data_IF_072837326810
#
_entry.id   IF_072837326810
#
_cell.length_a   1.000
_cell.length_b   1.000
_cell.length_c   1.000
_cell.angle_alpha   90.00
_cell.angle_beta   90.00
_cell.angle_gamma   90.00
#
_symmetry.space_group_name_H-M   'P 1'
#
loop_
_entity.id
_entity.type
_entity.pdbx_description
1 polymer ?
#
# COMPACT_ATOMS: atom_id res chain seq x y z
N UNK A 1 -2.25 -74.39 21.09
CA UNK A 1 -3.09 -72.55 20.78
C UNK A 1 -2.12 -71.88 20.87
N UNK A 2 -1.40 -71.39 19.61
CA UNK A 2 -0.21 -70.54 20.06
C UNK A 2 -0.80 -69.01 19.23
N UNK A 3 -1.45 -67.67 20.18
CA UNK A 3 -1.62 -66.77 19.29
C UNK A 3 0.27 -65.91 19.16
N UNK A 4 0.15 -65.51 18.31
CA UNK A 4 0.88 -64.67 17.18
C UNK A 4 0.34 -63.07 17.63
N UNK A 5 1.48 -62.38 18.65
CA UNK A 5 0.93 -60.85 19.03
C UNK A 5 1.48 -60.47 17.74
N UNK A 6 0.60 -59.31 17.41
CA UNK A 6 1.04 -58.70 15.99
C UNK A 6 0.98 -57.32 16.56
N UNK A 7 2.13 -56.61 16.79
CA UNK A 7 2.87 -55.12 17.27
C UNK A 7 2.49 -53.85 16.39
N UNK A 8 1.35 -53.39 16.06
CA UNK A 8 1.34 -52.22 15.60
C UNK A 8 2.40 -51.32 15.85
N UNK A 9 3.09 -51.02 15.14
CA UNK A 9 4.20 -49.54 15.32
C UNK A 9 3.59 -48.50 14.54
N UNK A 10 2.84 -47.91 15.47
CA UNK A 10 2.18 -46.46 14.95
C UNK A 10 3.38 -45.51 14.78
N UNK A 11 3.39 -44.75 13.09
CA UNK A 11 4.69 -44.16 13.20
C UNK A 11 4.34 -42.46 13.04
N UNK A 12 5.03 -42.16 14.27
CA UNK A 12 5.13 -40.93 14.92
C UNK A 12 4.98 -39.67 13.36
N UNK A 13 4.54 -39.33 12.69
CA UNK A 13 4.53 -38.15 11.08
C UNK A 13 5.29 -36.99 12.30
N UNK A 14 6.28 -36.61 11.85
CA UNK A 14 6.82 -35.61 12.25
C UNK A 14 6.60 -34.60 11.29
N UNK A 15 5.42 -33.65 10.95
CA UNK A 15 4.95 -32.21 11.13
C UNK A 15 5.98 -31.14 10.86
N UNK A 16 6.62 -31.59 9.97
CA UNK A 16 8.03 -30.24 10.14
C UNK A 16 7.39 -29.33 9.34
N UNK A 17 7.14 -28.08 10.49
CA UNK A 17 6.28 -27.16 10.06
C UNK A 17 7.44 -26.03 9.12
N UNK A 18 7.09 -25.51 8.06
CA UNK A 18 7.47 -24.74 6.73
C UNK A 18 7.88 -23.62 7.18
N UNK A 19 8.16 -23.13 8.61
CA UNK A 19 7.82 -21.71 8.47
C UNK A 19 9.80 -21.42 8.39
N UNK A 20 10.56 -22.21 8.37
CA UNK A 20 12.11 -21.77 7.66
C UNK A 20 12.57 -21.00 6.42
N UNK A 21 11.10 -21.21 5.78
CA UNK A 21 11.64 -20.98 4.34
C UNK A 21 11.95 -19.11 3.97
N UNK A 22 11.07 -18.71 4.35
CA UNK A 22 11.30 -17.00 4.59
C UNK A 22 11.99 -16.53 5.49
N UNK A 23 12.66 -17.02 6.06
CA UNK A 23 14.10 -16.06 7.04
C UNK A 23 15.23 -16.46 6.89
N UNK A 24 15.22 -17.24 5.46
CA UNK A 24 16.73 -17.46 4.77
C UNK A 24 16.90 -16.28 3.89
N UNK A 25 15.65 -15.34 3.75
CA UNK A 25 15.56 -13.94 2.90
C UNK A 25 15.80 -12.78 3.54
N UNK A 26 15.95 -12.85 4.24
CA UNK A 26 15.53 -11.75 5.04
C UNK A 26 17.14 -10.74 5.24
N UNK A 27 17.20 -9.33 4.44
CA UNK A 27 18.10 -8.86 4.05
C UNK A 27 18.02 -7.16 4.90
N UNK A 28 17.09 -6.99 5.86
CA UNK A 28 16.90 -5.79 6.19
C UNK A 28 16.33 -5.47 4.99
N UNK A 29 16.32 -3.73 5.61
CA UNK A 29 15.62 -2.59 4.75
C UNK A 29 16.88 -2.36 3.42
N UNK A 30 16.62 -2.51 2.07
CA UNK A 30 17.66 -2.52 0.96
C UNK A 30 16.96 -0.92 0.19
N UNK A 31 17.47 -0.14 0.11
CA UNK A 31 16.91 0.91 -0.86
C UNK A 31 17.48 0.53 -2.58
N UNK A 32 16.66 1.10 -2.80
CA UNK A 32 16.61 0.52 -4.60
C UNK A 32 17.72 1.27 -4.83
N UNK A 33 18.71 0.92 -5.91
CA UNK A 33 20.11 2.39 -6.57
C UNK A 33 19.32 3.28 -7.51
N UNK A 34 18.20 3.02 -8.07
CA UNK A 34 17.75 4.03 -8.39
C UNK A 34 16.30 5.31 -8.43
N UNK A 35 16.44 4.83 -6.33
CA UNK A 35 15.24 5.69 -5.85
C UNK A 35 16.36 6.92 -4.69
N UNK A 36 15.59 7.83 -4.51
CA UNK A 36 16.08 8.77 -3.70
C UNK A 36 16.70 8.19 -2.30
N UNK A 37 17.24 8.82 -1.65
CA UNK A 37 17.05 8.86 -0.48
C UNK A 37 15.84 8.78 0.44
N UNK A 38 15.45 8.05 1.43
CA UNK A 38 14.13 7.87 1.60
C UNK A 38 13.88 8.92 2.80
N UNK A 39 12.54 9.50 2.57
CA UNK A 39 11.92 10.14 3.79
C UNK A 39 11.57 9.64 5.13
N UNK A 40 11.27 8.21 5.57
CA UNK A 40 11.67 7.80 6.82
C UNK A 40 12.78 7.96 7.58
N UNK A 41 12.83 7.63 8.53
CA UNK A 41 13.72 8.07 9.47
C UNK A 41 13.75 6.69 10.03
N UNK A 42 14.82 6.03 9.45
CA UNK A 42 15.88 4.60 9.34
C UNK A 42 16.18 4.35 10.62
N UNK A 43 17.15 5.61 11.46
CA UNK A 43 17.53 6.01 12.67
C UNK A 43 17.09 5.77 13.78
N UNK A 44 15.61 6.01 13.62
CA UNK A 44 14.68 6.02 14.53
C UNK A 44 13.76 5.01 14.74
N UNK A 45 13.97 3.89 13.74
CA UNK A 45 13.13 2.82 13.98
C UNK A 45 13.84 1.56 13.01
N UNK A 46 15.06 1.35 13.00
CA UNK A 46 15.54 0.24 12.28
C UNK A 46 14.88 -0.86 11.88
N UNK A 47 15.06 -1.37 10.43
CA UNK A 47 14.43 -2.11 10.05
C UNK A 47 15.57 -3.61 10.96
N UNK A 48 14.66 -4.43 11.86
CA UNK A 48 15.21 -5.93 12.36
C UNK A 48 14.60 -6.56 11.56
N UNK A 49 15.33 -7.87 12.05
CA UNK A 49 14.52 -9.05 11.38
C UNK A 49 13.31 -9.33 12.21
N UNK A 50 13.30 -9.55 13.96
CA UNK A 50 12.03 -9.82 14.97
C UNK A 50 11.16 -8.60 14.94
N UNK A 51 11.92 -6.96 14.26
CA UNK A 51 10.56 -6.20 14.67
C UNK A 51 9.70 -6.51 13.07
N UNK A 52 10.62 -6.88 11.97
CA UNK A 52 9.73 -6.81 10.91
C UNK A 52 9.07 -8.34 10.96
N UNK A 53 9.52 -9.12 11.48
CA UNK A 53 8.28 -10.30 11.58
C UNK A 53 7.13 -10.62 12.74
N UNK A 54 7.36 -9.28 13.48
CA UNK A 54 6.34 -9.09 14.64
C UNK A 54 5.27 -7.89 13.88
N UNK A 55 5.88 -6.96 13.16
CA UNK A 55 4.98 -5.93 12.42
C UNK A 55 4.47 -6.58 11.23
N UNK A 56 4.63 -7.38 10.32
CA UNK A 56 3.79 -8.32 9.63
C UNK A 56 2.87 -8.96 10.20
N UNK A 57 3.23 -9.92 11.28
CA UNK A 57 2.02 -10.48 12.31
C UNK A 57 1.02 -9.67 12.49
N UNK A 58 1.66 -8.58 13.36
CA UNK A 58 0.43 -7.65 13.57
C UNK A 58 -0.41 -6.56 12.49
N UNK A 59 -0.25 -6.51 11.40
CA UNK A 59 -0.23 -6.35 10.04
C UNK A 59 -1.55 -7.36 9.79
N UNK A 60 -1.45 -8.65 9.41
CA UNK A 60 -2.34 -9.41 9.45
C UNK A 60 -3.61 -9.54 10.65
N UNK A 61 -3.64 -9.26 12.01
CA UNK A 61 -3.77 -9.85 13.11
C UNK A 61 -5.29 -9.14 13.06
N UNK A 62 -6.43 -9.83 13.26
CA UNK A 62 -7.71 -9.48 13.10
C UNK A 62 -8.12 -8.98 14.47
N UNK A 63 -7.57 -9.30 15.66
CA UNK A 63 -7.70 -8.77 17.09
C UNK A 63 -7.56 -6.95 17.21
N UNK A 64 -7.10 -6.11 16.06
CA UNK A 64 -6.86 -5.08 15.68
C UNK A 64 -8.37 -4.33 15.56
N UNK A 65 -9.56 -5.28 15.01
CA UNK A 65 -11.02 -4.91 15.03
C UNK A 65 -11.73 -5.33 16.47
N UNK A 66 -12.69 -4.32 16.49
CA UNK A 66 -13.53 -4.06 17.62
C UNK A 66 -14.32 -5.76 17.85
N UNK A 67 -14.47 -6.55 17.34
CA UNK A 67 -14.96 -7.61 17.04
C UNK A 67 -14.07 -8.49 16.32
N UNK A 68 -12.49 -8.42 15.87
CA UNK A 68 -11.84 -9.55 15.78
C UNK A 68 -11.68 -9.92 14.43
N UNK A 69 -12.32 -9.28 13.59
CA UNK A 69 -12.58 -10.10 12.19
C UNK A 69 -12.05 -9.11 10.98
N UNK A 70 -11.20 -7.71 11.26
CA UNK A 70 -10.79 -7.01 10.53
C UNK A 70 -9.30 -6.74 10.94
N UNK A 71 -8.43 -6.68 9.62
CA UNK A 71 -7.14 -6.43 9.97
C UNK A 71 -6.45 -5.88 8.88
N UNK A 72 -5.70 -4.95 8.89
CA UNK A 72 -5.21 -4.34 7.95
C UNK A 72 -4.84 -4.46 6.51
N UNK A 73 -4.54 -6.17 6.81
CA UNK A 73 -4.64 -7.23 5.57
C UNK A 73 -5.63 -7.46 4.72
N UNK A 74 -7.17 -7.18 5.67
CA UNK A 74 -8.49 -7.26 4.91
C UNK A 74 -8.56 -5.90 3.90
N UNK A 75 -8.28 -5.36 3.83
CA UNK A 75 -8.16 -3.96 2.82
C UNK A 75 -6.56 -3.25 2.49
N UNK A 76 -5.89 -4.69 2.53
CA UNK A 76 -4.34 -4.17 2.07
C UNK A 76 -4.15 -5.27 1.27
N UNK A 77 -5.05 -5.87 0.34
CA UNK A 77 -4.53 -7.42 -0.22
C UNK A 77 -3.39 -7.13 -1.05
N UNK A 78 -2.25 -8.08 -0.46
CA UNK A 78 -0.75 -8.45 -1.07
C UNK A 78 -1.31 -8.63 -2.96
N UNK A 79 -1.82 -9.77 -3.44
CA UNK A 79 -2.29 -9.96 -4.80
C UNK A 79 -2.59 -8.68 -5.53
N UNK A 80 -3.34 -8.12 -4.49
CA UNK A 80 -3.83 -6.51 -4.92
C UNK A 80 -3.06 -5.19 -5.37
N UNK A 81 -1.73 -5.57 -5.02
CA UNK A 81 -0.75 -4.70 -4.36
C UNK A 81 -1.09 -3.71 -3.42
N UNK A 82 -1.47 -4.45 -3.07
CA UNK A 82 -1.94 -4.03 -1.46
C UNK A 82 -2.92 -2.89 -1.37
N UNK A 83 -3.95 -3.22 -2.26
CA UNK A 83 -5.32 -2.59 -2.71
C UNK A 83 -6.04 -3.76 -2.21
N UNK A 84 -7.21 -2.81 -1.74
CA UNK A 84 -8.83 -3.83 -2.15
C UNK A 84 -9.31 -3.92 -3.13
N UNK A 85 -9.56 -5.21 -3.90
CA UNK A 85 -9.63 -5.23 -5.02
C UNK A 85 -10.88 -5.76 -5.40
N UNK A 86 -11.76 -5.45 -6.26
CA UNK A 86 -13.12 -5.18 -6.73
C UNK A 86 -14.04 -4.37 -5.84
N UNK A 87 -13.50 -3.69 -5.16
CA UNK A 87 -14.41 -2.48 -4.47
C UNK A 87 -13.93 -1.45 -4.34
N UNK A 88 -15.10 -0.25 -4.82
CA UNK A 88 -14.86 1.21 -5.44
C UNK A 88 -14.30 1.59 -3.67
N UNK A 89 -14.95 1.60 -2.36
CA UNK A 89 -14.56 1.92 -1.41
C UNK A 89 -14.24 0.96 -0.24
N UNK A 90 -12.97 0.92 0.11
CA UNK A 90 -12.86 -0.25 1.62
C UNK A 90 -14.45 -0.34 2.20
N UNK A 91 -14.61 -1.70 2.59
CA UNK A 91 -15.73 -2.51 3.48
C UNK A 91 -14.90 -3.32 4.67
N UNK A 92 -15.23 -1.96 6.36
CA UNK A 92 -15.21 -2.72 7.60
C UNK A 92 -15.76 -3.35 8.25
N UNK A 93 -15.36 -2.97 9.42
CA UNK A 93 -16.68 -4.04 10.53
C UNK A 93 -18.08 -3.68 10.25
N UNK A 94 -18.31 -4.43 10.54
CA UNK A 94 -20.16 -4.99 10.55
C UNK A 94 -20.52 -4.32 8.91
N UNK A 95 -19.65 -4.21 7.98
CA UNK A 95 -19.46 -4.32 6.47
C UNK A 95 -19.93 -2.90 6.03
N UNK A 96 -19.59 -1.93 7.14
CA UNK A 96 -19.51 -0.39 7.24
C UNK A 96 -19.04 -0.08 5.99
N UNK A 97 -19.05 0.89 5.04
CA UNK A 97 -18.33 1.50 4.12
C UNK A 97 -17.42 2.34 4.20
N UNK A 98 -16.33 2.46 4.08
CA UNK A 98 -15.26 3.89 3.86
C UNK A 98 -16.05 4.82 2.94
N UNK A 99 -15.26 5.67 2.94
CA UNK A 99 -15.48 6.88 1.83
C UNK A 99 -14.26 7.29 0.63
N UNK A 100 -13.60 6.12 0.95
CA UNK A 100 -12.12 6.01 -0.62
C UNK A 100 -11.93 4.69 -0.22
N UNK A 101 -11.39 4.75 -1.90
CA UNK A 101 -10.63 3.27 -2.38
C UNK A 101 -9.26 3.58 -1.48
N UNK A 102 -9.12 2.06 -0.94
CA UNK A 102 -7.68 2.15 -0.49
C UNK A 102 -6.40 2.06 -1.74
N UNK A 103 -5.93 3.04 -0.70
CA UNK A 103 -4.31 3.11 -1.16
C UNK A 103 -3.28 1.75 -1.51
N UNK A 104 -2.51 1.82 -2.44
CA UNK A 104 -1.39 0.70 -2.24
C UNK A 104 -0.47 1.05 -1.26
N UNK A 105 -0.06 0.26 -0.27
CA UNK A 105 1.22 0.64 0.77
C UNK A 105 2.58 0.45 0.15
N UNK A 106 3.01 0.53 -0.79
CA UNK A 106 4.01 0.39 -2.08
C UNK A 106 4.93 1.50 -1.56
N UNK A 107 6.23 1.49 -1.18
CA UNK A 107 7.18 2.54 -1.23
C UNK A 107 6.98 3.05 -0.37
N UNK A 108 6.57 3.24 0.75
CA UNK A 108 6.14 4.17 2.13
C UNK A 108 7.33 4.65 2.86
N UNK A 109 8.31 4.34 2.54
CA UNK A 109 10.29 4.73 3.29
C UNK A 109 9.80 6.35 2.01
N UNK A 110 9.45 6.34 1.33
CA UNK A 110 9.67 7.53 0.24
C UNK A 110 8.71 8.44 0.55
N UNK A 111 7.37 8.30 1.10
CA UNK A 111 6.65 9.48 1.07
C UNK A 111 7.04 10.17 2.36
N UNK A 112 6.64 11.77 2.38
CA UNK A 112 6.28 12.29 3.76
C UNK A 112 4.98 12.65 4.23
N UNK A 113 4.11 12.21 3.57
CA UNK A 113 2.35 11.84 4.31
C UNK A 113 1.86 10.91 3.49
N UNK A 114 0.53 10.82 4.90
CA UNK A 114 -0.65 9.09 4.09
C UNK A 114 -1.97 9.70 4.48
N UNK A 115 -2.17 8.81 3.38
CA UNK A 115 -3.75 9.19 3.02
C UNK A 115 -3.93 10.17 1.88
N UNK A 116 -4.71 9.83 1.26
CA UNK A 116 -5.09 11.03 -0.23
C UNK A 116 -5.34 12.42 0.28
N UNK A 117 -5.61 12.89 1.53
CA UNK A 117 -5.21 14.30 1.90
C UNK A 117 -4.42 14.53 2.16
N UNK A 118 -3.16 14.04 3.04
CA UNK A 118 -2.02 14.25 3.45
C UNK A 118 -1.97 14.27 4.94
N UNK A 119 -3.02 14.12 5.74
CA UNK A 119 -3.12 14.48 7.19
C UNK A 119 -2.82 13.84 8.12
N UNK A 120 -1.56 12.82 7.93
CA UNK A 120 -0.71 12.22 8.62
C UNK A 120 0.42 12.69 8.13
N UNK A 121 1.92 13.25 9.16
CA UNK A 121 3.18 13.07 8.44
C UNK A 121 3.89 12.33 9.02
N UNK A 122 3.68 11.17 9.41
CA UNK A 122 4.53 9.82 10.62
C UNK A 122 4.21 8.81 10.04
N UNK A 123 4.73 7.55 9.23
CA UNK A 123 4.06 6.52 9.42
C UNK A 123 4.01 5.56 10.52
N UNK A 124 4.72 6.05 11.78
CA UNK A 124 4.65 5.47 12.68
C UNK A 124 3.34 5.57 13.52
N UNK A 125 2.79 6.97 13.17
CA UNK A 125 1.13 7.50 13.62
C UNK A 125 -0.09 7.25 12.34
N UNK A 126 0.29 6.39 11.46
CA UNK A 126 -0.21 6.31 10.39
C UNK A 126 -1.61 4.96 10.63
N UNK A 127 -1.10 4.02 10.97
CA UNK A 127 -1.92 2.81 11.74
C UNK A 127 -3.10 2.99 12.10
N UNK A 128 -2.81 4.21 13.39
CA UNK A 128 -3.82 4.50 14.42
C UNK A 128 -5.31 5.04 13.85
N UNK A 129 -5.06 5.68 12.58
CA UNK A 129 -6.07 6.06 12.33
C UNK A 129 -7.24 5.09 11.72
N UNK A 130 -6.46 4.08 10.64
CA UNK A 130 -7.06 2.72 10.59
C UNK A 130 -7.97 2.02 11.87
N UNK A 131 -7.19 1.57 12.88
CA UNK A 131 -7.39 1.49 13.89
C UNK A 131 -8.68 1.97 14.84
N UNK A 132 -8.58 2.96 14.86
CA UNK A 132 -9.91 4.05 15.81
C UNK A 132 -10.96 4.51 14.86
N UNK A 133 -10.86 4.14 13.33
CA UNK A 133 -11.90 4.59 12.73
C UNK A 133 -13.47 3.68 12.48
N UNK A 134 -14.08 4.39 12.81
CA UNK A 134 -15.75 3.44 12.84
C UNK A 134 -16.22 2.62 11.50
N UNK A 135 -15.83 3.46 10.74
CA UNK A 135 -16.02 2.45 9.78
C UNK A 135 -15.02 1.46 9.14
N UNK A 136 -13.76 1.43 9.60
CA UNK A 136 -12.96 0.55 9.67
C UNK A 136 -12.90 -0.60 10.13
N UNK A 137 -12.05 -0.60 11.60
CA UNK A 137 -11.74 -1.04 12.45
C UNK A 137 -12.35 -1.38 13.69
N UNK A 138 -12.52 -0.03 13.98
CA UNK A 138 -13.65 0.57 15.13
C UNK A 138 -13.54 0.28 16.62
N UNK A 139 -11.66 0.26 16.86
CA UNK A 139 -10.78 -0.22 17.78
C UNK A 139 -10.52 1.25 18.43
N UNK A 140 -10.14 0.73 20.14
CA UNK A 140 -9.21 1.92 20.96
C UNK A 140 -8.26 1.13 20.64
N UNK A 141 -6.77 1.77 20.86
CA UNK A 141 -5.20 1.62 20.68
C UNK A 141 -5.25 1.00 21.79
N UNK A 142 -6.16 0.61 23.11
CA UNK A 142 -5.59 0.59 24.51
C UNK A 142 -6.34 -0.31 24.25
N UNK A 143 -7.61 -0.76 23.81
CA UNK A 143 -7.89 -2.54 23.90
C UNK A 143 -7.28 -2.94 22.62
N UNK A 144 -6.58 -2.74 21.61
CA UNK A 144 -5.83 -3.63 20.61
C UNK A 144 -4.33 -3.86 21.60
N UNK A 145 -3.97 -3.00 22.77
CA UNK A 145 -2.69 -3.61 23.33
C UNK A 145 -3.46 -4.64 24.68
N UNK A 146 -4.24 -4.10 25.10
CA UNK A 146 -4.57 -5.10 26.01
C UNK A 146 -5.15 -6.90 25.54
N UNK A 147 -5.72 -6.60 23.90
CA UNK A 147 -5.98 -8.20 23.67
C UNK A 147 -4.61 -8.85 23.38
N UNK A 148 -3.85 -7.95 22.96
CA UNK A 148 -2.48 -8.26 22.23
C UNK A 148 -1.64 -8.91 23.72
N UNK A 149 -1.29 -7.90 24.94
CA UNK A 149 -0.74 -8.40 26.40
C UNK A 149 -1.30 -10.07 26.86
N UNK A 150 -2.98 -10.33 26.46
CA UNK A 150 -3.63 -11.12 27.32
C UNK A 150 -3.11 -12.47 26.12
N UNK A 151 -2.55 -12.38 24.86
CA UNK A 151 -2.56 -13.61 23.71
C UNK A 151 -1.32 -14.24 24.34
N UNK A 152 -1.19 -15.50 24.33
CA UNK A 152 0.04 -16.20 25.08
C UNK A 152 0.98 -15.84 24.15
N UNK A 153 1.20 -15.50 23.00
CA UNK A 153 1.96 -15.37 21.73
C UNK A 153 3.28 -13.50 21.76
N UNK A 154 2.34 -12.81 22.14
CA UNK A 154 2.64 -11.60 21.59
C UNK A 154 3.94 -11.11 22.38
N UNK A 155 3.86 -11.54 23.82
CA UNK A 155 4.48 -10.85 25.12
C UNK A 155 6.12 -11.46 24.50
N UNK A 156 6.24 -12.64 24.03
CA UNK A 156 7.36 -13.34 23.25
C UNK A 156 7.79 -12.85 22.18
N UNK A 157 7.16 -12.20 21.40
CA UNK A 157 7.37 -11.56 20.18
C UNK A 157 7.96 -10.30 20.51
N UNK A 158 7.40 -9.14 21.10
CA UNK A 158 8.07 -8.21 21.60
C UNK A 158 9.14 -8.27 22.10
N UNK A 159 9.43 -8.95 23.18
CA UNK A 159 10.79 -9.46 23.76
C UNK A 159 11.58 -9.52 22.77
N UNK A 160 11.65 -10.16 21.48
CA UNK A 160 12.40 -10.58 20.58
C UNK A 160 12.80 -9.04 19.59
N UNK A 161 11.83 -8.61 19.56
CA UNK A 161 11.90 -7.11 18.63
C UNK A 161 12.43 -5.96 19.39
N UNK A 162 12.48 -6.07 20.43
CA UNK A 162 12.19 -4.69 21.58
C UNK A 162 13.48 -5.05 22.62
N UNK A 163 13.36 -6.49 23.00
CA UNK A 163 14.47 -6.20 24.56
C UNK A 163 13.42 -6.64 25.90
N UNK A 164 11.91 -6.31 25.33
CA UNK A 164 11.14 -6.17 26.37
C UNK A 164 9.95 -7.06 26.33
N UNK A 165 9.09 -8.00 27.28
CA UNK A 165 7.86 -8.17 26.85
C UNK A 165 6.32 -7.28 26.60
N UNK A 166 6.83 -6.07 27.26
CA UNK A 166 5.79 -4.73 27.48
C UNK A 166 5.61 -4.63 26.28
N UNK A 167 3.96 -4.52 26.03
CA UNK A 167 3.59 -4.12 24.72
C UNK A 167 3.17 -2.38 24.81
N UNK A 168 3.49 -1.73 24.48
CA UNK A 168 3.33 -0.17 24.43
C UNK A 168 2.43 0.03 22.56
N UNK A 169 2.11 1.28 22.83
CA UNK A 169 1.37 1.93 21.51
C UNK A 169 3.05 2.32 20.55
N UNK A 170 3.90 2.72 21.04
CA UNK A 170 5.30 3.07 20.56
C UNK A 170 5.36 1.78 19.76
N UNK A 171 5.60 0.95 20.73
CA UNK A 171 6.54 -0.43 19.97
C UNK A 171 5.98 -1.32 18.97
N UNK A 172 4.09 -1.28 19.10
CA UNK A 172 3.19 -1.75 18.07
C UNK A 172 3.77 -0.91 17.13
N UNK A 173 3.40 0.23 16.69
CA UNK A 173 3.17 1.15 16.16
C UNK A 173 4.81 0.75 15.34
N UNK A 174 6.22 1.15 15.78
CA UNK A 174 6.83 0.61 14.93
C UNK A 174 6.97 -0.31 14.57
N UNK A 175 7.00 -1.72 14.93
CA UNK A 175 6.55 -3.08 14.59
C UNK A 175 5.67 -3.18 12.94
N UNK A 176 4.83 -2.23 12.74
CA UNK A 176 3.75 -2.07 11.97
C UNK A 176 4.75 -1.31 11.03
N UNK A 177 5.41 -0.12 11.23
CA UNK A 177 6.14 0.37 10.09
C UNK A 177 7.53 -0.31 9.60
N UNK A 178 8.18 -1.16 10.45
CA UNK A 178 9.24 -1.76 10.06
C UNK A 178 8.45 -2.55 9.18
N UNK A 179 7.42 -3.69 9.47
CA UNK A 179 6.49 -4.42 8.18
C UNK A 179 6.53 -3.22 6.55
N UNK A 180 5.35 -2.24 6.95
CA UNK A 180 4.82 -1.38 5.90
C UNK A 180 6.21 -0.81 5.12
N UNK A 181 7.36 -0.21 5.84
CA UNK A 181 8.39 0.13 4.77
C UNK A 181 9.24 -0.64 4.08
N UNK A 182 8.89 -2.15 4.40
CA UNK A 182 9.51 -3.69 3.36
C UNK A 182 8.62 -3.80 2.40
N UNK A 183 7.46 -3.04 2.09
CA UNK A 183 6.79 -3.11 0.75
C UNK A 183 7.17 -2.38 0.00
N UNK A 184 8.25 -2.41 -0.39
CA UNK A 184 9.30 -2.01 -1.59
C UNK A 184 8.93 -2.68 -3.10
N UNK A 185 8.37 -1.71 -3.86
CA UNK A 185 8.05 -2.36 -5.15
C UNK A 185 9.23 -1.22 -5.89
N UNK A 186 10.28 -2.32 -6.82
CA UNK A 186 11.53 -1.85 -7.53
C UNK A 186 12.15 -3.07 -8.12
N UNK A 187 11.01 -3.86 -8.33
CA UNK A 187 11.60 -5.19 -9.88
C UNK A 187 10.64 -4.98 -11.13
N UNK A 188 10.08 -3.63 -11.24
CA UNK A 188 9.84 -3.99 -12.58
C UNK A 188 10.01 -3.79 -13.28
N UNK A 189 9.22 -3.61 -14.84
CA UNK A 189 9.89 -4.01 -15.91
C UNK A 189 11.07 -2.52 -16.33
N UNK A 190 10.05 -1.46 -16.05
CA UNK A 190 10.96 -0.26 -15.90
C UNK A 190 12.10 -0.26 -15.22
N UNK A 191 11.91 -0.83 -13.81
CA UNK A 191 13.09 -0.97 -12.96
C UNK A 191 14.30 -1.75 -13.63
N UNK A 192 13.45 -2.69 -14.06
CA UNK A 192 14.75 -3.29 -15.06
C UNK A 192 15.66 -2.55 -16.08
N UNK A 193 15.21 -1.85 -16.85
CA UNK A 193 15.35 -1.25 -17.96
C UNK A 193 16.24 -0.04 -17.47
N UNK A 194 16.05 0.66 -16.33
CA UNK A 194 16.52 1.69 -15.58
C UNK A 194 18.51 1.11 -15.10
N UNK A 195 18.19 -0.17 -14.79
CA UNK A 195 19.60 -1.15 -14.19
C UNK A 195 20.50 -1.07 -14.86
N UNK A 196 19.91 -1.62 -16.70
CA UNK A 196 20.41 -1.85 -17.49
C UNK A 196 20.45 -3.20 -17.99
N UNK A 197 19.51 -3.95 -17.21
CA UNK A 197 19.39 -5.18 -17.13
C UNK A 197 18.17 -6.15 -18.47
N UNK A 198 17.08 -4.89 -19.02
CA UNK A 198 16.02 -5.23 -19.88
C UNK A 198 16.16 -3.74 -20.75
N UNK A 199 15.54 -3.52 -21.96
CA UNK A 199 15.09 -2.55 -22.71
C UNK A 199 13.75 -2.48 -23.20
N UNK A 200 13.14 -1.62 -23.64
CA UNK A 200 12.00 -1.21 -23.75
C UNK A 200 11.27 -1.77 -25.36
N UNK A 201 10.42 -2.33 -25.26
CA UNK A 201 10.19 -2.36 -26.63
C UNK A 201 9.18 -1.10 -27.41
N UNK A 202 9.75 -1.31 -28.76
CA UNK A 202 9.03 0.15 -29.46
C UNK A 202 8.10 1.20 -29.21
N UNK A 203 6.73 -0.11 -28.53
CA UNK A 203 5.93 0.61 -28.06
C UNK A 203 5.92 0.90 -26.70
N UNK A 204 6.31 0.72 -25.82
CA UNK A 204 7.02 1.27 -24.29
C UNK A 204 7.74 1.95 -24.54
N UNK A 205 8.54 2.18 -25.53
CA UNK A 205 9.74 3.28 -25.24
C UNK A 205 8.90 4.37 -25.96
N UNK A 206 8.33 4.56 -26.80
CA UNK A 206 7.01 5.77 -27.49
C UNK A 206 6.53 6.04 -26.23
N UNK A 207 5.97 5.05 -25.67
CA UNK A 207 4.86 5.41 -24.30
C UNK A 207 5.11 6.08 -23.26
N UNK A 208 6.56 5.82 -23.29
CA UNK A 208 7.61 6.96 -21.89
C UNK A 208 8.05 8.07 -22.83
N UNK A 209 8.21 8.24 -24.21
CA UNK A 209 8.09 9.67 -24.37
C UNK A 209 6.74 10.17 -24.35
N UNK A 210 5.80 9.70 -24.23
CA UNK A 210 4.30 10.26 -24.28
C UNK A 210 4.40 10.66 -22.81
N UNK A 211 4.50 9.81 -22.04
CA UNK A 211 4.25 9.76 -20.70
C UNK A 211 5.30 11.02 -19.77
N UNK A 212 6.17 11.31 -20.34
CA UNK A 212 7.54 12.13 -19.95
C UNK A 212 7.02 13.32 -20.33
N UNK A 213 5.99 13.73 -21.72
CA UNK A 213 5.53 14.87 -22.00
C UNK A 213 4.38 15.34 -22.01
N UNK A 214 3.32 14.22 -21.18
CA UNK A 214 1.92 14.38 -20.47
C UNK A 214 2.04 14.02 -19.33
N UNK A 215 2.49 13.99 -18.61
CA UNK A 215 2.37 13.17 -17.26
C UNK A 215 3.08 13.02 -15.97
N UNK A 216 4.65 13.49 -16.43
CA UNK A 216 5.94 13.43 -15.35
C UNK A 216 5.62 14.67 -14.54
N UNK A 217 5.08 15.94 -15.11
CA UNK A 217 4.81 17.08 -14.25
C UNK A 217 4.25 16.97 -13.30
N UNK A 218 3.43 15.71 -12.91
CA UNK A 218 2.41 15.58 -11.69
C UNK A 218 2.92 14.08 -10.93
N UNK A 219 3.14 13.18 -11.81
CA UNK A 219 3.58 11.61 -11.95
C UNK A 219 5.30 11.58 -11.79
N UNK A 220 6.17 12.06 -11.52
CA UNK A 220 7.86 12.02 -11.48
C UNK A 220 8.18 11.09 -11.09
N UNK A 221 9.24 10.36 -11.98
CA UNK A 221 10.11 9.13 -11.80
C UNK A 221 11.11 9.64 -10.63
N UNK A 222 11.81 8.42 -9.93
CA UNK A 222 11.33 6.90 -10.21
C UNK A 222 10.27 6.75 -9.49
N UNK A 223 9.53 7.11 -8.63
CA UNK A 223 8.26 6.43 -7.83
C UNK A 223 7.04 6.86 -8.52
N UNK A 224 7.02 8.00 -9.58
CA UNK A 224 5.89 8.36 -10.26
C UNK A 224 4.83 9.13 -9.79
N UNK A 225 5.21 9.51 -8.81
CA UNK A 225 4.77 11.29 -7.83
C UNK A 225 5.76 11.78 -7.56
N UNK A 226 5.23 12.67 -7.59
CA UNK A 226 5.73 14.43 -6.71
C UNK A 226 4.99 14.76 -5.36
N UNK A 227 4.30 13.84 -4.88
CA UNK A 227 3.47 13.59 -3.27
C UNK A 227 2.75 15.17 -3.48
N UNK A 228 2.84 16.10 -4.36
CA UNK A 228 1.93 16.76 -4.04
C UNK A 228 -0.31 16.77 -4.44
N UNK A 229 -0.62 17.94 -3.47
CA UNK A 229 -1.98 17.65 -3.77
C UNK A 229 -2.78 18.82 -4.75
N UNK A 230 -3.27 17.71 -5.92
CA UNK A 230 -4.08 18.66 -7.02
C UNK A 230 -5.54 18.71 -6.90
N UNK A 231 -6.14 19.47 -7.40
CA UNK A 231 -7.73 18.82 -8.07
C UNK A 231 -6.99 18.54 -9.46
N UNK A 232 -7.91 17.22 -10.15
CA UNK A 232 -7.86 16.63 -10.78
C UNK A 232 -9.00 17.14 -11.90
N UNK A 233 -10.21 17.98 -11.52
CA UNK A 233 -10.46 18.11 -12.40
C UNK A 233 -12.21 17.14 -12.00
N UNK A 234 -12.04 16.00 -11.24
CA UNK A 234 -12.98 14.86 -11.32
C UNK A 234 -14.49 15.37 -10.75
N UNK A 235 -15.20 15.43 -11.19
CA UNK A 235 -16.56 16.00 -10.61
C UNK A 235 -16.97 15.30 -8.74
N UNK A 236 -17.79 15.93 -8.18
CA UNK A 236 -17.75 15.96 -6.97
C UNK A 236 -18.30 14.54 -7.38
N UNK A 237 -18.07 13.73 -6.04
CA UNK A 237 -18.83 12.74 -5.86
C UNK A 237 -20.25 12.77 -4.79
N UNK A 238 -20.89 11.33 -4.49
CA UNK A 238 -21.42 11.57 -3.64
C UNK A 238 -21.74 12.04 -2.40
N UNK A 239 -20.87 11.60 -1.81
CA UNK A 239 -20.04 12.30 -0.48
C UNK A 239 -19.43 13.28 -0.04
N UNK A 240 -19.33 14.01 -1.07
CA UNK A 240 -19.19 15.69 -1.26
C UNK A 240 -17.49 15.59 -0.25
N UNK A 241 -16.61 14.29 -0.75
CA UNK A 241 -15.08 14.57 -0.56
C UNK A 241 -14.48 15.66 -0.60
N UNK A 242 -14.23 16.68 0.50
CA UNK A 242 -13.54 17.98 0.72
C UNK A 242 -11.86 17.66 0.66
N UNK A 243 -11.95 16.58 0.35
CA UNK A 243 -9.92 16.25 0.27
C UNK A 243 -9.27 17.12 1.19
N UNK A 244 -7.98 17.52 0.99
CA UNK A 244 -6.69 18.13 1.64
C UNK A 244 -7.84 19.50 2.68
N UNK A 245 -8.54 20.19 2.02
CA UNK A 245 -9.57 21.06 3.20
C UNK A 245 -9.59 20.60 4.12
N UNK A 246 -10.22 19.21 4.32
CA UNK A 246 -10.30 18.79 5.52
C UNK A 246 -9.31 18.50 6.74
N UNK A 247 -7.91 18.75 6.05
CA UNK A 247 -6.90 18.94 6.99
C UNK A 247 -6.37 20.28 7.35
N UNK A 248 -6.59 21.64 6.16
CA UNK A 248 -5.57 22.54 5.78
C UNK A 248 -6.73 24.00 6.15
N UNK A 249 -8.30 23.21 6.39
CA UNK A 249 -9.29 24.34 6.65
C UNK A 249 -8.89 25.19 5.55
N UNK A 250 -7.92 25.40 4.38
CA UNK A 250 -7.76 26.16 3.15
C UNK A 250 -8.74 26.48 2.01
N UNK A 251 -9.50 26.80 1.65
CA UNK A 251 -10.75 26.81 0.84
C UNK A 251 -9.66 26.81 -0.93
N UNK A 252 -8.26 27.13 -0.71
CA UNK A 252 -7.97 26.93 -2.18
C UNK A 252 -7.26 25.12 -2.66
N UNK A 253 -7.38 24.57 -0.84
CA UNK A 253 -7.66 23.13 -1.12
C UNK A 253 -8.09 22.45 -1.04
N UNK A 254 -9.67 23.15 -1.32
CA UNK A 254 -10.68 22.15 -1.43
C UNK A 254 -11.06 21.23 -2.71
N UNK A 255 -11.17 19.90 -2.55
CA UNK A 255 -11.12 19.05 -3.56
C UNK A 255 -9.43 18.79 -3.95
N UNK A 256 -8.58 18.55 -3.62
CA UNK A 256 -7.72 18.90 -4.17
C UNK A 256 -7.35 17.54 -2.74
N UNK A 257 -6.04 16.22 -3.84
CA UNK A 257 -6.12 14.91 -3.50
C UNK A 257 -4.62 14.86 -3.92
N UNK A 258 -3.39 13.66 -3.10
CA UNK A 258 -2.77 13.59 -3.41
C UNK A 258 -2.43 13.05 -4.73
N UNK A 259 -1.22 13.16 -5.43
CA UNK A 259 -1.15 12.76 -6.50
C UNK A 259 -0.52 11.27 -6.44
N UNK A 260 -1.39 10.48 -6.20
CA UNK A 260 -0.72 8.67 -6.19
C UNK A 260 0.63 8.10 -6.84
N UNK A 261 1.32 7.67 -6.86
CA UNK A 261 2.14 6.64 -7.54
C UNK A 261 1.46 6.20 -8.84
N UNK A 262 1.85 5.69 -9.94
CA UNK A 262 1.44 4.99 -11.18
C UNK A 262 2.77 4.20 -10.77
N UNK A 263 3.03 3.23 -10.01
CA UNK A 263 3.45 2.10 -9.94
C UNK A 263 2.12 0.94 -9.21
N UNK A 264 2.08 -0.41 -10.31
CA UNK A 264 1.78 -1.32 -9.90
C UNK A 264 -0.28 -0.88 -10.24
N UNK A 265 -0.02 -0.30 -11.38
CA UNK A 265 -1.64 0.23 -11.61
C UNK A 265 -2.58 -0.64 -12.00
N UNK A 266 -1.54 -1.79 -12.68
CA UNK A 266 -2.07 -3.00 -13.38
C UNK A 266 -3.00 -3.91 -12.32
N UNK A 267 -2.41 -3.61 -11.24
CA UNK A 267 -2.84 -4.49 -10.14
C UNK A 267 -3.60 -3.82 -8.78
N UNK A 268 -4.33 -2.26 -8.68
CA UNK A 268 -4.86 -1.52 -8.11
C UNK A 268 -6.49 -1.05 -8.67
N UNK A 269 -6.93 -1.97 -9.32
CA UNK A 269 -8.11 -1.52 -9.76
C UNK A 269 -9.52 -1.08 -8.50
N UNK A 270 -9.97 -0.59 -8.59
CA UNK A 270 -10.67 0.57 -9.14
C UNK A 270 -9.81 1.85 -8.66
N UNK A 271 -9.58 3.15 -9.78
CA UNK A 271 -9.13 4.35 -9.61
C UNK A 271 -10.05 5.41 -8.78
N UNK A 272 -8.96 6.51 -8.85
CA UNK A 272 -9.49 7.85 -7.90
C UNK A 272 -9.17 7.53 -6.67
N UNK A 273 -9.63 8.60 -5.85
CA UNK A 273 -9.75 8.47 -4.28
C UNK A 273 -11.14 7.71 -4.35
N UNK A 274 -12.01 7.41 -5.06
CA UNK A 274 -13.44 7.34 -4.72
C UNK A 274 -13.85 5.82 -5.47
N UNK A 275 -13.02 5.36 -6.39
CA UNK A 275 -12.61 4.25 -7.09
C UNK A 275 -13.95 4.03 -8.12
N UNK A 276 -14.29 5.40 -8.64
CA UNK A 276 -15.22 5.01 -9.56
C UNK A 276 -14.90 4.87 -10.93
N UNK A 277 -13.50 5.10 -11.23
CA UNK A 277 -13.21 4.50 -12.52
C UNK A 277 -12.66 2.77 -12.35
N UNK A 278 -13.27 1.81 -12.99
CA UNK A 278 -13.09 0.84 -13.30
C UNK A 278 -11.57 -0.04 -14.26
N UNK A 279 -11.20 1.24 -15.00
CA UNK A 279 -10.16 0.78 -15.70
C UNK A 279 -9.31 1.92 -16.54
N UNK A 280 -8.01 1.80 -16.87
CA UNK A 280 -7.39 2.72 -17.20
C UNK A 280 -7.91 3.76 -18.45
N UNK A 281 -9.15 2.87 -19.11
CA UNK A 281 -9.45 3.66 -20.23
C UNK A 281 -10.41 5.12 -19.99
N UNK A 282 -10.95 4.74 -19.05
CA UNK A 282 -11.74 5.68 -18.06
C UNK A 282 -11.14 6.93 -17.58
N UNK A 283 -9.91 6.21 -16.68
CA UNK A 283 -9.32 7.63 -16.63
C UNK A 283 -8.65 8.28 -17.30
N UNK A 284 -8.43 7.57 -18.64
CA UNK A 284 -7.57 8.78 -19.56
C UNK A 284 -8.98 9.46 -20.16
N UNK A 285 -9.80 9.08 -20.11
CA UNK A 285 -10.90 9.79 -21.34
C UNK A 285 -11.62 10.78 -20.25
N UNK A 286 -11.18 10.79 -18.89
CA UNK A 286 -11.73 11.63 -17.51
C UNK A 286 -10.69 12.70 -18.34
N UNK A 287 -9.20 12.35 -18.40
CA UNK A 287 -8.06 13.45 -18.46
C UNK A 287 -8.25 14.28 -20.01
N UNK A 288 -8.86 13.16 -20.61
CA UNK A 288 -8.54 14.02 -21.85
C UNK A 288 -10.32 14.85 -22.63
N UNK A 289 -11.44 14.63 -21.61
CA UNK A 289 -12.45 15.64 -21.87
C UNK A 289 -13.24 15.65 -20.61
N UNK A 290 -13.36 15.10 -19.34
CA UNK A 290 -13.93 15.25 -18.33
C UNK A 290 -13.77 15.52 -17.09
N UNK A 291 -12.22 16.50 -17.36
CA UNK A 291 -12.10 17.43 -16.06
C UNK A 291 -13.48 18.91 -16.05
N UNK A 292 -13.89 18.92 -14.99
CA UNK A 292 -14.28 20.22 -14.55
C UNK A 292 -13.79 20.95 -14.21
N UNK A 293 -13.90 22.36 -14.90
CA UNK A 293 -13.44 23.63 -14.96
C UNK A 293 -14.42 24.29 -13.20
N UNK A 294 -12.82 24.26 -12.21
CA UNK A 294 -13.55 24.81 -11.26
C UNK A 294 -11.88 26.10 -11.47
N UNK A 295 -12.52 27.29 -10.12
CA UNK A 295 -11.63 28.06 -9.60
C UNK A 295 -10.40 27.69 -8.92
N UNK A 296 -10.25 26.38 -8.70
CA UNK A 296 -9.01 26.34 -7.79
C UNK A 296 -8.27 24.61 -8.80
N UNK A 297 -9.40 24.44 -9.89
CA UNK A 297 -7.97 23.45 -10.95
C UNK A 297 -7.00 23.42 -11.07
N UNK A 298 -6.24 22.89 -11.35
CA UNK A 298 -4.93 22.55 -11.30
C UNK A 298 -4.26 23.01 -12.88
N UNK A 299 -3.66 24.52 -13.18
CA UNK A 299 -3.62 24.98 -13.62
C UNK A 299 -2.79 24.23 -15.60
N UNK A 300 -2.17 23.03 -14.75
CA UNK A 300 -1.88 22.02 -15.73
C UNK A 300 -2.65 21.50 -17.00
N UNK A 301 -4.30 21.34 -15.94
CA UNK A 301 -4.79 20.51 -16.53
C UNK A 301 -6.44 21.40 -17.23
N UNK A 302 -6.07 22.62 -17.06
CA UNK A 302 -7.16 23.68 -17.75
C UNK A 302 -7.44 23.02 -19.28
N UNK A 303 -6.41 22.77 -19.91
CA UNK A 303 -6.59 22.20 -21.57
C UNK A 303 -6.65 20.60 -21.41
N UNK A 304 -7.24 20.13 -20.89
CA UNK A 304 -6.89 18.76 -20.54
C UNK A 304 -5.71 18.25 -21.06
N UNK A 305 -5.38 16.39 -21.02
CA UNK A 305 -4.29 15.91 -21.26
C UNK A 305 -4.80 15.09 -22.99
N UNK A 306 -4.44 15.92 -24.01
CA UNK A 306 -4.99 15.47 -25.43
C UNK A 306 -3.72 14.25 -25.57
N UNK A 307 -4.63 13.06 -26.29
CA UNK A 307 -3.76 12.09 -26.48
C UNK A 307 -4.53 11.68 -27.93
N UNK A 308 -3.99 10.73 -28.52
CA UNK A 308 -4.68 10.43 -29.74
C UNK A 308 -4.42 9.01 -29.47
N UNK A 309 -5.19 8.27 -30.64
CA UNK A 309 -5.29 6.80 -30.46
C UNK A 309 -3.69 5.89 -30.00
N UNK A 310 -2.93 5.96 -31.09
CA UNK A 310 -1.35 5.33 -30.55
C UNK A 310 -0.79 5.92 -29.80
N UNK A 311 -0.87 7.42 -28.84
CA UNK A 311 -0.26 7.68 -27.73
C UNK A 311 -0.85 7.26 -26.71
N UNK A 312 -2.12 6.76 -26.82
CA UNK A 312 -2.90 6.17 -25.58
C UNK A 312 -2.12 4.93 -25.16
N UNK A 313 -2.55 4.18 -26.66
CA UNK A 313 -2.17 2.55 -26.98
C UNK A 313 -0.48 2.74 -26.21
N UNK A 314 0.13 3.52 -26.55
CA UNK A 314 1.69 3.21 -26.30
C UNK A 314 1.53 4.15 -24.83
N UNK A 315 1.10 5.24 -23.87
CA UNK A 315 1.49 5.27 -23.00
C UNK A 315 0.28 3.98 -22.17
N UNK A 316 -0.37 3.41 -22.57
CA UNK A 316 -1.01 2.27 -21.44
C UNK A 316 0.39 1.03 -21.60
N UNK A 317 1.00 0.75 -22.79
CA UNK A 317 1.68 -0.25 -23.01
C UNK A 317 3.07 0.46 -21.99
N UNK A 318 3.52 1.58 -21.79
CA UNK A 318 4.63 1.86 -20.74
C UNK A 318 4.07 1.89 -19.45
N UNK A 319 3.09 2.20 -19.14
CA UNK A 319 2.38 2.23 -17.62
C UNK A 319 1.95 0.74 -17.43
N UNK A 320 1.95 -0.45 -18.08
CA UNK A 320 2.22 -1.90 -17.22
C UNK A 320 3.70 -1.82 -17.36
N UNK A 321 4.60 -1.39 -17.71
CA UNK A 321 6.16 -1.62 -17.47
C UNK A 321 6.98 -1.22 -15.78
N UNK A 322 5.26 -0.42 -15.02
CA UNK A 322 5.33 -0.16 -14.26
C UNK A 322 5.01 -1.22 -12.85
N UNK A 323 4.12 -1.83 -13.50
CA UNK A 323 3.66 -3.19 -12.88
C UNK A 323 4.82 -4.12 -12.20
N UNK A 324 5.11 -4.41 -10.74
CA UNK A 324 6.30 -5.72 -10.14
C UNK A 324 5.45 -6.81 -9.46
N UNK A 325 5.39 -7.54 -10.62
CA UNK A 325 4.90 -9.07 -10.46
C UNK A 325 5.50 -9.34 -8.79
N UNK A 326 6.80 -9.34 -8.70
CA UNK A 326 7.36 -9.99 -7.51
C UNK A 326 6.72 -9.07 -6.17
N UNK A 327 6.43 -8.21 -6.37
CA UNK A 327 6.07 -7.48 -4.81
C UNK A 327 4.29 -7.88 -4.94
N UNK A 328 3.98 -8.82 -5.59
CA UNK A 328 2.25 -9.38 -5.36
C UNK A 328 2.49 -10.70 -5.31
N UNK A 329 3.38 -11.03 -5.20
CA UNK A 329 3.47 -12.68 -5.07
C UNK A 329 4.72 -13.27 -3.93
N UNK A 330 5.41 -12.02 -3.71
CA UNK A 330 6.62 -12.98 -2.35
C UNK A 330 6.30 -12.63 -1.43
N UNK A 331 6.35 -14.15 -1.15
CA UNK A 331 6.53 -15.06 0.22
C UNK A 331 6.40 -14.12 1.44
N UNK A 332 7.61 -13.21 0.82
CA UNK A 332 7.83 -12.19 2.40
C UNK A 332 6.78 -11.44 3.08
N UNK A 333 6.27 -10.68 2.10
CA UNK A 333 5.08 -9.84 2.53
C UNK A 333 4.09 -10.73 2.44
N UNK A 334 3.55 -11.99 2.09
CA UNK A 334 2.55 -12.52 2.49
C UNK A 334 1.62 -12.57 4.30
N UNK A 335 0.55 -13.25 4.21
CA UNK A 335 0.04 -13.71 5.25
C UNK A 335 0.79 -15.17 5.73
N UNK A 336 0.85 -15.27 7.35
CA UNK A 336 1.56 -16.20 7.81
C UNK A 336 0.88 -17.53 7.73
#
# INVERSE_FOLDING_TARGET
MNKRFIAFAAGFILLISCSKDIMDHFRGFQQPANFPAPVYRLSDNPVTEDGFILGRKLFYEPRFSRNNTISCGSCHIQSSAFTQHGHDVSHGIDDRLGSRNSQAIMNLAWSPDFFWDGGVFDLDLQPIVPITNHVEMDETVENVLAKLRQHPEYPSLFKKAFGSEEITTARTMKALSQFMIMCVSSESKYDSVKKGTATFTNEEEKGYAVFQQKCSSCHKEPLFTDHSFRNNGIPIGPNNDEGRYLVTLNEADKYKFKVPSLRNLEFTAPYMHDGRFLNLDAVLDHYNSGIQQTSNLDPLLTSGIKLDTDQRKQLLSFLKTLSDRKFITTRLLADQ
#
